data_IF_864530963355
#
_entry.id   IF_864530963355
#
_cell.length_a   1.000
_cell.length_b   1.000
_cell.length_c   1.000
_cell.angle_alpha   90.00
_cell.angle_beta   90.00
_cell.angle_gamma   90.00
#
_symmetry.space_group_name_H-M   'P 1'
#
loop_
_entity.id
_entity.type
_entity.pdbx_description
1 polymer ?
#
# COMPACT_ATOMS: atom_id res chain seq x y z
N UNK A 1 0.37 -9.33 27.89
CA UNK A 1 0.67 -7.98 25.84
C UNK A 1 0.16 -8.65 24.96
N UNK A 2 -0.96 -7.95 24.72
CA UNK A 2 -1.89 -8.36 23.47
C UNK A 2 -0.65 -8.48 22.38
N UNK A 3 -0.57 -9.74 21.86
CA UNK A 3 0.56 -9.65 20.27
C UNK A 3 -0.83 -9.63 18.98
N UNK A 4 -1.05 -8.00 19.27
CA UNK A 4 -1.82 -7.85 18.02
C UNK A 4 -1.07 -7.39 16.74
N UNK A 5 -1.84 -7.79 15.35
CA UNK A 5 -1.31 -7.35 14.35
C UNK A 5 -0.53 -5.71 14.10
N UNK A 6 0.27 -5.37 13.49
CA UNK A 6 0.88 -3.78 13.33
C UNK A 6 0.26 -3.45 11.95
N UNK A 7 0.04 -2.08 11.75
CA UNK A 7 -0.79 -1.64 10.27
C UNK A 7 0.07 -0.67 9.69
N UNK A 8 0.99 -0.84 8.73
CA UNK A 8 2.04 0.05 8.32
C UNK A 8 1.85 0.58 7.06
N UNK A 9 2.27 1.49 6.44
CA UNK A 9 1.89 1.96 5.67
C UNK A 9 3.31 1.74 4.74
N UNK A 10 3.79 1.04 3.16
CA UNK A 10 4.46 0.73 2.47
C UNK A 10 4.99 1.23 1.23
N UNK A 11 6.11 1.81 1.15
CA UNK A 11 6.90 2.23 0.05
C UNK A 11 7.47 1.63 -0.95
N UNK A 12 7.38 1.68 -2.25
CA UNK A 12 8.46 1.34 -3.19
C UNK A 12 8.70 1.99 -4.10
N UNK A 13 9.58 1.53 -4.52
CA UNK A 13 9.54 2.89 -6.22
C UNK A 13 9.42 2.28 -7.16
N UNK A 14 9.27 2.68 -8.22
CA UNK A 14 8.49 2.55 -9.66
C UNK A 14 9.62 2.29 -10.64
N UNK A 15 10.89 1.98 -10.20
CA UNK A 15 11.87 1.65 -11.31
C UNK A 15 12.17 2.90 -11.78
N UNK A 16 12.20 2.87 -13.16
CA UNK A 16 12.41 4.38 -14.02
C UNK A 16 11.71 5.46 -13.46
N UNK A 17 10.06 5.82 -13.29
CA UNK A 17 9.14 6.32 -13.13
C UNK A 17 9.94 7.17 -11.85
N UNK A 18 10.92 6.12 -10.66
CA UNK A 18 10.86 7.56 -9.77
C UNK A 18 12.18 7.97 -9.96
N UNK A 19 12.95 7.24 -10.60
CA UNK A 19 14.34 7.80 -10.87
C UNK A 19 14.85 8.94 -11.89
N UNK A 20 13.50 9.16 -12.77
CA UNK A 20 13.26 9.99 -13.57
C UNK A 20 13.94 11.70 -13.34
N UNK A 21 14.62 12.25 -13.82
CA UNK A 21 14.87 13.81 -13.85
C UNK A 21 13.26 14.70 -14.22
N UNK A 22 13.01 15.02 -12.92
CA UNK A 22 11.29 15.82 -12.92
C UNK A 22 10.26 15.33 -12.74
N UNK A 23 10.48 13.61 -12.25
CA UNK A 23 9.40 12.93 -11.66
C UNK A 23 8.97 14.01 -10.45
N UNK A 24 9.34 14.15 -9.39
CA UNK A 24 8.87 14.70 -8.33
C UNK A 24 7.91 15.64 -8.63
N UNK A 25 8.59 16.96 -9.85
CA UNK A 25 7.84 17.92 -9.95
C UNK A 25 6.83 17.87 -10.58
N UNK A 26 6.53 16.81 -11.73
CA UNK A 26 5.58 15.93 -12.49
C UNK A 26 4.39 15.18 -11.77
N UNK A 27 4.99 14.62 -10.75
CA UNK A 27 4.12 13.14 -9.98
C UNK A 27 3.88 13.66 -8.85
N UNK A 28 4.65 14.44 -8.05
CA UNK A 28 4.19 14.10 -6.63
C UNK A 28 5.23 12.72 -6.20
N UNK A 29 4.18 12.64 -5.08
CA UNK A 29 4.61 10.76 -4.46
C UNK A 29 3.99 10.08 -5.10
N UNK A 30 3.28 10.19 -6.55
CA UNK A 30 2.45 9.17 -7.14
C UNK A 30 3.77 8.44 -8.43
N UNK A 31 5.37 9.12 -8.10
CA UNK A 31 6.30 8.52 -8.46
C UNK A 31 6.38 7.32 -7.68
N UNK A 32 5.94 7.02 -6.53
CA UNK A 32 6.28 5.88 -5.82
C UNK A 32 5.10 4.90 -5.73
N UNK A 33 5.04 3.86 -5.58
CA UNK A 33 4.62 2.68 -5.15
C UNK A 33 3.94 2.43 -3.40
N UNK A 34 3.05 2.17 -3.42
CA UNK A 34 2.26 2.27 -1.36
C UNK A 34 1.43 1.14 -1.51
N UNK A 35 1.45 0.78 -0.13
CA UNK A 35 0.80 -0.36 0.07
C UNK A 35 0.77 -0.19 1.16
N UNK A 36 -0.53 -0.87 2.34
CA UNK A 36 -0.79 -0.86 3.58
C UNK A 36 -0.16 -2.44 3.77
N UNK A 37 0.77 -2.53 5.01
CA UNK A 37 1.11 -3.79 5.68
C UNK A 37 0.16 -4.23 6.72
N UNK A 38 -0.29 -5.55 6.93
CA UNK A 38 -0.64 -5.75 8.07
C UNK A 38 0.40 -6.99 7.95
N UNK A 39 1.03 -6.29 9.29
CA UNK A 39 2.19 -7.55 9.96
C UNK A 39 2.03 -8.09 11.18
N UNK A 40 2.98 -9.32 11.47
CA UNK A 40 2.82 -9.80 13.20
C UNK A 40 3.94 -8.40 13.66
N UNK A 41 3.29 -8.76 15.63
CA UNK A 41 3.88 -7.87 15.87
C UNK A 41 5.72 -7.67 15.74
N UNK A 42 5.20 -9.52 16.32
CA UNK A 42 6.90 -10.04 15.86
C UNK A 42 7.46 -10.24 14.53
N UNK A 43 8.84 -9.05 14.63
CA UNK A 43 9.53 -9.13 12.93
C UNK A 43 10.16 -10.59 13.08
N UNK A 44 10.22 -11.52 13.73
CA UNK A 44 10.84 -12.99 13.42
C UNK A 44 9.67 -13.26 12.35
N UNK A 45 8.51 -12.81 12.72
CA UNK A 45 7.23 -13.81 11.67
C UNK A 45 7.10 -12.39 10.42
N UNK A 46 7.85 -12.05 10.03
CA UNK A 46 7.57 -10.97 8.56
C UNK A 46 6.82 -11.33 7.55
N UNK A 47 7.36 -12.71 7.31
CA UNK A 47 7.25 -13.85 6.34
C UNK A 47 5.57 -13.81 5.98
N UNK A 48 4.94 -14.00 7.51
CA UNK A 48 3.55 -14.26 7.46
C UNK A 48 2.51 -12.96 7.10
N UNK A 49 3.25 -11.73 6.76
CA UNK A 49 2.32 -10.64 6.57
C UNK A 49 1.59 -10.28 5.65
N UNK A 50 0.62 -9.23 5.32
CA UNK A 50 -0.12 -9.50 4.46
C UNK A 50 -0.52 -8.01 4.03
N UNK A 51 -0.14 -8.02 2.60
CA UNK A 51 0.01 -6.46 1.72
C UNK A 51 -1.20 -6.27 1.02
N UNK A 52 -1.83 -5.03 1.17
CA UNK A 52 -2.81 -4.69 0.32
C UNK A 52 -2.47 -3.03 -0.26
N UNK A 53 -2.98 -3.33 -1.84
CA UNK A 53 -2.47 -1.89 -3.04
C UNK A 53 -3.84 -1.79 -4.18
N UNK A 54 -3.72 -0.44 -4.26
CA UNK A 54 -4.39 -0.95 -5.91
C UNK A 54 -3.07 -0.53 -6.29
N UNK A 55 -3.09 -1.32 -8.04
CA UNK A 55 -2.29 -1.27 -9.23
C UNK A 55 -3.16 -1.27 -10.40
N UNK A 56 -2.65 -1.02 -11.77
CA UNK A 56 -3.08 -1.09 -12.73
C UNK A 56 -2.08 -2.15 -13.55
N UNK A 57 -1.34 -2.98 -12.62
CA UNK A 57 -0.06 -3.65 -12.98
C UNK A 57 -1.07 -5.06 -13.94
N UNK A 58 0.07 -5.67 -15.03
CA UNK A 58 -0.50 -6.98 -15.21
C UNK A 58 -0.53 -8.16 -14.31
N UNK A 59 -1.99 -8.58 -14.56
CA UNK A 59 -2.33 -9.67 -13.97
C UNK A 59 -2.09 -10.87 -14.96
N UNK A 60 -1.23 -11.90 -14.60
CA UNK A 60 -1.22 -12.74 -15.46
C UNK A 60 -2.07 -13.95 -14.62
N UNK A 61 -2.97 -14.83 -15.76
CA UNK A 61 -3.24 -16.44 -15.80
C UNK A 61 -2.04 -17.24 -14.69
N UNK A 62 -2.29 -18.00 -13.96
CA UNK A 62 -1.75 -18.74 -13.80
C UNK A 62 -1.19 -20.28 -14.50
N UNK A 63 -2.14 -20.35 -15.35
CA UNK A 63 -2.19 -21.65 -16.16
C UNK A 63 -1.60 -21.48 -17.42
N UNK A 64 -2.57 -20.12 -17.82
CA UNK A 64 -1.71 -19.53 -19.55
C UNK A 64 -0.98 -18.84 -20.15
N UNK A 65 -0.46 -17.94 -19.06
CA UNK A 65 -0.14 -17.11 -19.01
C UNK A 65 -0.40 -15.36 -19.40
N UNK A 66 -1.68 -16.10 -19.74
CA UNK A 66 -2.72 -14.79 -20.76
C UNK A 66 -2.76 -13.40 -19.39
N UNK A 67 -2.57 -12.21 -19.86
CA UNK A 67 -2.88 -11.40 -19.13
C UNK A 67 -4.11 -10.73 -19.13
N UNK A 68 -4.78 -10.74 -17.75
CA UNK A 68 -6.26 -10.58 -17.30
C UNK A 68 -6.33 -9.17 -17.37
N UNK A 69 -5.19 -8.13 -16.94
CA UNK A 69 -6.04 -6.75 -17.20
C UNK A 69 -4.90 -5.77 -18.19
N UNK A 70 -5.27 -6.21 -19.64
CA UNK A 70 -4.61 -5.85 -20.75
C UNK A 70 -4.86 -4.40 -20.56
N UNK A 71 -6.31 -3.87 -20.31
CA UNK A 71 -5.90 -2.98 -20.11
C UNK A 71 -5.35 -1.59 -19.00
N UNK A 72 -5.02 -2.82 -18.06
CA UNK A 72 -4.06 -1.95 -17.21
C UNK A 72 -5.59 -0.47 -15.95
N UNK A 73 -6.62 -1.17 -16.12
CA UNK A 73 -7.23 -0.75 -15.28
C UNK A 73 -7.08 -1.20 -13.63
N UNK A 74 -7.26 -0.10 -12.93
CA UNK A 74 -7.44 0.21 -11.44
C UNK A 74 -7.40 -1.04 -11.16
N UNK A 75 -6.88 -1.63 -9.85
CA UNK A 75 -7.81 -2.86 -8.78
C UNK A 75 -6.95 -2.94 -7.92
N UNK A 76 -8.03 -3.33 -6.78
CA UNK A 76 -7.84 -3.45 -4.99
C UNK A 76 -6.52 -4.97 -5.41
N UNK A 77 -5.71 -5.14 -4.64
CA UNK A 77 -4.81 -6.42 -4.94
C UNK A 77 -4.55 -6.32 -3.47
N UNK A 78 -4.30 -7.61 -3.05
CA UNK A 78 -3.86 -8.77 -1.92
C UNK A 78 -2.98 -9.64 -2.30
N UNK A 79 -1.58 -9.29 -1.87
CA UNK A 79 -0.82 -10.10 -1.38
C UNK A 79 -0.54 -10.35 -0.33
N UNK A 80 -0.58 -12.32 -0.48
CA UNK A 80 -0.05 -13.35 0.72
C UNK A 80 -0.01 -14.57 0.67
N UNK A 81 1.37 -14.90 1.39
CA UNK A 81 1.76 -14.59 2.31
C UNK A 81 3.17 -13.22 1.79
N UNK A 82 3.47 -12.53 2.48
CA UNK A 82 4.44 -11.92 1.57
C UNK A 82 5.21 -10.93 3.05
N UNK A 83 6.89 -11.10 2.24
CA UNK A 83 7.72 -10.92 3.11
C UNK A 83 8.36 -9.66 2.29
N UNK A 84 7.66 -7.85 2.68
CA UNK A 84 8.68 -6.54 2.18
C UNK A 84 9.87 -6.62 1.57
N UNK A 85 10.91 -6.88 3.20
CA UNK A 85 12.23 -7.14 3.05
C UNK A 85 12.77 -8.21 2.05
N UNK A 86 11.94 -9.13 0.56
CA UNK A 86 12.31 -10.21 -0.39
C UNK A 86 12.64 -9.87 -1.71
N UNK A 87 11.77 -7.94 -1.54
CA UNK A 87 12.09 -7.12 -2.73
C UNK A 87 12.86 -6.34 -2.73
N UNK A 88 13.62 -5.76 -3.87
CA UNK A 88 15.05 -4.75 -3.84
C UNK A 88 13.59 -3.48 -3.86
N UNK A 89 12.61 -3.78 -4.93
CA UNK A 89 11.70 -2.58 -4.63
C UNK A 89 11.22 -1.67 -3.65
N UNK A 90 11.00 -2.22 -2.21
CA UNK A 90 10.78 -1.87 -1.09
C UNK A 90 11.74 -0.93 -0.44
N UNK A 91 11.16 0.47 0.03
CA UNK A 91 11.88 1.40 -0.03
C UNK A 91 11.90 1.59 2.17
N UNK A 92 10.61 0.92 2.52
CA UNK A 92 10.45 1.55 3.76
C UNK A 92 8.93 1.14 3.89
N UNK A 93 8.90 1.04 5.71
CA UNK A 93 7.28 0.68 5.46
C UNK A 93 7.19 2.05 7.42
N UNK A 94 6.11 2.44 7.15
CA UNK A 94 5.85 3.35 8.66
C UNK A 94 5.05 2.54 8.98
N UNK A 95 5.11 2.02 10.35
CA UNK A 95 4.10 1.66 11.11
C UNK A 95 3.03 3.17 11.76
N UNK A 96 2.24 2.75 11.74
CA UNK A 96 0.75 4.22 11.55
C UNK A 96 0.09 3.35 13.14
N UNK A 97 -0.06 2.49 13.09
CA UNK A 97 -1.00 1.59 14.17
C UNK A 97 -1.06 0.13 14.17
N UNK A 98 -1.67 -0.37 15.32
CA UNK A 98 -2.37 -1.72 16.02
C UNK A 98 -3.41 -2.01 15.15
N UNK A 99 -3.95 -3.34 14.66
CA UNK A 99 -5.02 -3.66 14.46
C UNK A 99 -6.05 -3.56 15.82
N UNK A 100 -7.21 -2.91 16.16
CA UNK A 100 -8.11 -3.27 17.01
C UNK A 100 -8.38 -4.59 17.63
N UNK A 101 -8.63 -4.66 19.09
CA UNK A 101 -8.51 -6.20 19.11
C UNK A 101 -10.20 -6.79 18.57
N UNK A 102 -11.12 -6.03 18.47
CA UNK A 102 -12.16 -6.48 18.30
C UNK A 102 -12.60 -6.35 16.45
N UNK A 103 -11.36 -5.81 15.80
CA UNK A 103 -11.66 -6.39 14.62
C UNK A 103 -10.70 -7.56 13.69
N UNK A 104 -10.91 -8.16 12.97
CA UNK A 104 -10.36 -9.57 12.65
C UNK A 104 -9.57 -8.98 11.49
N UNK A 105 -8.14 -9.58 11.28
CA UNK A 105 -8.09 -9.30 9.64
C UNK A 105 -8.91 -9.60 8.64
N UNK A 106 -9.53 -10.62 8.53
CA UNK A 106 -10.31 -10.53 7.77
C UNK A 106 -11.72 -9.10 7.45
N UNK A 107 -12.24 -8.85 8.49
CA UNK A 107 -13.08 -7.69 8.86
C UNK A 107 -12.34 -5.88 8.11
N UNK A 108 -10.75 -6.06 8.65
CA UNK A 108 -9.79 -5.04 7.83
C UNK A 108 -9.98 -5.20 6.38
N UNK A 109 -9.70 -6.62 6.10
CA UNK A 109 -9.47 -6.71 4.46
C UNK A 109 -10.85 -6.24 3.97
N UNK A 110 -12.14 -6.97 4.42
CA UNK A 110 -13.13 -6.23 3.70
C UNK A 110 -13.59 -4.72 3.78
N UNK A 111 -13.07 -4.04 4.66
CA UNK A 111 -12.82 -2.40 4.76
C UNK A 111 -12.06 -1.70 3.74
N UNK A 112 -10.92 -2.76 3.59
CA UNK A 112 -10.30 -1.94 2.45
C UNK A 112 -10.30 -2.00 1.21
N UNK A 113 -11.37 -3.49 1.20
CA UNK A 113 -11.70 -3.33 -0.50
C UNK A 113 -13.27 -2.91 -0.46
N UNK A 114 -13.69 -1.78 0.18
CA UNK A 114 -14.77 -1.12 -0.23
C UNK A 114 -14.40 0.05 -0.44
N UNK A 115 -13.05 0.56 -0.28
CA UNK A 115 -12.09 1.72 -0.98
C UNK A 115 -12.60 2.39 -2.36
N UNK A 116 -12.80 3.20 -2.80
CA UNK A 116 -13.80 3.29 -4.03
C UNK A 116 -12.41 3.51 -4.63
N UNK A 117 -12.30 2.65 -5.81
CA UNK A 117 -10.89 3.19 -6.90
C UNK A 117 -11.23 3.72 -7.80
N UNK A 118 -10.29 4.82 -8.30
CA UNK A 118 -10.66 5.81 -9.01
C UNK A 118 -10.51 4.84 -10.42
N UNK A 119 -11.08 5.56 -11.23
CA UNK A 119 -11.86 5.59 -12.57
C UNK A 119 -10.51 5.98 -13.63
N UNK A 120 -9.68 5.17 -14.28
CA UNK A 120 -8.51 4.99 -15.68
C UNK A 120 -9.12 6.47 -16.05
N UNK A 121 -8.00 7.85 -16.13
CA UNK A 121 -8.38 8.58 -16.84
C UNK A 121 -8.71 9.56 -16.22
N UNK A 122 -9.15 10.26 -15.05
CA UNK A 122 -9.79 11.04 -14.37
C UNK A 122 -8.56 11.53 -13.61
N UNK A 123 -8.53 12.95 -13.83
CA UNK A 123 -7.11 13.81 -13.52
C UNK A 123 -6.29 13.89 -12.18
N UNK A 124 -6.81 12.99 -11.26
CA UNK A 124 -6.93 12.80 -9.69
C UNK A 124 -6.62 11.38 -9.14
N UNK A 125 -6.15 10.56 -10.55
CA UNK A 125 -5.80 8.92 -10.25
C UNK A 125 -4.90 8.56 -9.15
N UNK A 126 -3.76 8.91 -9.05
CA UNK A 126 -2.67 8.42 -8.03
C UNK A 126 -3.34 9.29 -6.37
N UNK A 127 -3.79 10.40 -6.54
CA UNK A 127 -3.82 11.01 -5.45
C UNK A 127 -4.76 10.47 -4.76
N UNK A 128 -6.17 10.17 -5.30
CA UNK A 128 -7.31 9.40 -4.71
C UNK A 128 -6.91 8.19 -4.26
N UNK A 129 -6.11 6.90 -4.58
CA UNK A 129 -5.81 5.91 -3.72
C UNK A 129 -4.65 6.10 -3.25
N UNK A 130 -4.28 6.82 -2.73
CA UNK A 130 -3.34 7.56 -1.69
C UNK A 130 -4.12 7.66 -0.64
N UNK A 131 -5.54 8.71 -1.10
CA UNK A 131 -6.23 9.55 -0.12
C UNK A 131 -7.29 8.80 0.23
N UNK A 132 -7.62 7.64 -0.30
CA UNK A 132 -8.57 6.60 0.51
C UNK A 132 -7.92 5.94 0.93
N UNK A 133 -6.97 5.49 0.75
CA UNK A 133 -6.33 4.30 1.94
C UNK A 133 -5.92 5.06 2.85
N UNK A 134 -5.06 6.25 2.98
CA UNK A 134 -4.91 6.99 4.32
C UNK A 134 -6.25 7.65 4.90
N UNK A 135 -7.53 8.14 4.12
CA UNK A 135 -8.76 7.76 4.90
C UNK A 135 -9.27 6.92 5.47
N UNK A 136 -9.27 5.41 5.01
CA UNK A 136 -9.03 4.33 5.81
C UNK A 136 -8.80 3.92 6.88
N UNK A 137 -7.31 4.08 6.25
CA UNK A 137 -6.04 4.21 7.77
C UNK A 137 -6.62 4.81 9.05
N UNK A 138 -6.72 6.51 8.58
CA UNK A 138 -7.32 7.30 9.69
C UNK A 138 -8.56 6.69 10.29
N UNK A 139 -9.69 6.62 9.54
CA UNK A 139 -11.10 6.01 10.52
C UNK A 139 -10.63 4.79 11.05
N UNK A 140 -9.93 3.36 10.55
CA UNK A 140 -9.67 2.19 11.73
C UNK A 140 -8.64 2.89 12.71
N UNK A 141 -7.96 4.08 12.81
CA UNK A 141 -6.74 4.34 13.84
C UNK A 141 -7.68 5.37 14.62
N UNK A 142 -8.83 6.06 14.76
CA UNK A 142 -9.31 6.98 15.66
C UNK A 142 -8.50 8.46 15.26
N UNK A 143 -7.23 8.82 15.01
CA UNK A 143 -6.87 10.52 14.56
C UNK A 143 -5.92 10.39 13.25
N UNK A 144 -6.54 9.86 12.19
CA UNK A 144 -5.75 9.92 10.88
C UNK A 144 -4.34 9.51 11.34
N UNK A 145 -3.52 9.90 9.75
CA UNK A 145 -2.13 9.57 9.81
C UNK A 145 -1.37 10.30 10.31
N UNK A 146 -0.25 9.93 11.27
CA UNK A 146 0.87 11.06 11.76
C UNK A 146 1.56 12.22 10.83
N UNK A 147 1.46 13.36 11.05
CA UNK A 147 1.91 14.03 10.70
C UNK A 147 3.37 14.27 9.88
N UNK A 148 4.14 13.32 11.03
CA UNK A 148 5.57 12.66 10.81
C UNK A 148 5.79 11.91 9.53
N UNK A 149 5.21 11.55 9.06
CA UNK A 149 5.13 10.89 7.76
C UNK A 149 5.40 11.83 6.75
N UNK A 150 4.96 12.36 6.29
CA UNK A 150 5.46 14.07 6.13
C UNK A 150 6.59 14.15 6.02
N UNK A 151 6.94 14.56 7.43
CA UNK A 151 8.79 14.94 7.84
C UNK A 151 9.70 14.18 7.44
N UNK A 152 9.07 12.58 7.81
CA UNK A 152 10.61 11.38 7.54
C UNK A 152 10.65 10.88 5.72
N UNK A 153 9.92 11.40 5.30
CA UNK A 153 9.65 11.54 3.74
C UNK A 153 10.86 12.51 2.87
N UNK A 154 11.05 13.84 3.62
CA UNK A 154 11.76 14.76 3.13
C UNK A 154 13.19 14.35 3.49
N UNK A 155 13.29 13.70 4.91
CA UNK A 155 14.98 13.11 4.90
C UNK A 155 15.46 12.27 3.86
N UNK A 156 14.87 11.67 3.15
CA UNK A 156 15.44 10.23 2.34
C UNK A 156 16.05 11.16 0.87
N UNK A 157 16.79 11.99 1.29
CA UNK A 157 17.67 13.00 0.34
C UNK A 157 18.54 11.90 -0.66
#
# INVERSE_FOLDING_TARGET
MSNKPRIAIELFHRDQISIEPGARDRLGWAMYHWAILLRPKDFKQIDASVSYDVTDGIQLDPATRTDLNPEHNWRFRIRRPVNPLATGHFLGAIEIGKLPAKVTPQQFETLLSQVTIPLKNQSKDAESIMDAAMTLAGNVMAKGPPKKIEDRFQEVR
#
